data_IF_594360608165
#
_entry.id   IF_594360608165
#
_cell.length_a   1.000
_cell.length_b   1.000
_cell.length_c   1.000
_cell.angle_alpha   90.00
_cell.angle_beta   90.00
_cell.angle_gamma   90.00
#
_symmetry.space_group_name_H-M   'P 1'
#
loop_
_entity.id
_entity.type
_entity.pdbx_description
1 polymer ?
#
# COMPACT_ATOMS: atom_id res chain seq x y z
N UNK A 1 41.48 2.14 47.08
CA UNK A 1 41.19 3.69 46.26
C UNK A 1 41.60 3.54 45.02
N UNK A 2 42.45 2.87 44.35
CA UNK A 2 42.74 3.13 42.90
C UNK A 2 41.79 2.08 42.14
N UNK A 3 41.72 0.73 42.49
CA UNK A 3 40.96 -0.30 42.08
C UNK A 3 39.28 0.04 42.28
N UNK A 4 38.81 1.04 42.75
CA UNK A 4 37.50 1.18 43.23
C UNK A 4 37.52 2.08 42.05
N UNK A 5 38.13 3.10 41.39
CA UNK A 5 37.82 4.84 40.52
C UNK A 5 38.19 4.00 39.31
N UNK A 6 38.62 2.70 38.72
CA UNK A 6 38.63 1.82 37.69
C UNK A 6 37.20 1.38 37.10
N UNK A 7 36.54 0.76 38.36
CA UNK A 7 35.19 -0.09 37.92
C UNK A 7 34.32 0.64 38.01
N UNK A 8 34.62 2.51 38.46
CA UNK A 8 33.17 3.22 38.21
C UNK A 8 33.49 3.48 36.92
N UNK A 9 34.44 3.78 36.15
CA UNK A 9 34.78 4.42 35.20
C UNK A 9 34.47 3.56 33.64
N UNK A 10 34.02 1.96 33.91
CA UNK A 10 33.74 1.03 32.55
C UNK A 10 32.33 0.78 32.86
N UNK A 11 31.62 1.27 34.18
CA UNK A 11 30.01 1.03 34.13
C UNK A 11 29.06 2.64 33.26
N UNK A 12 30.17 3.28 33.10
CA UNK A 12 29.37 4.79 32.11
C UNK A 12 29.46 4.52 30.66
N UNK A 13 30.20 3.44 30.28
CA UNK A 13 30.30 3.31 28.39
C UNK A 13 28.89 2.66 27.91
N UNK A 14 27.93 1.72 28.70
CA UNK A 14 27.73 0.82 28.37
C UNK A 14 25.81 1.58 28.35
N UNK A 15 25.84 3.06 28.26
CA UNK A 15 24.70 3.47 28.52
C UNK A 15 24.02 4.56 27.19
N UNK A 16 25.05 3.83 26.27
CA UNK A 16 24.10 4.69 24.28
C UNK A 16 24.06 3.41 23.74
N UNK A 17 22.56 2.58 24.04
CA UNK A 17 21.86 2.06 23.46
C UNK A 17 20.68 3.42 23.26
N UNK A 18 20.75 4.36 22.15
CA UNK A 18 19.60 4.69 21.76
C UNK A 18 19.09 3.57 20.65
N UNK A 19 18.23 2.87 21.07
CA UNK A 19 17.15 2.85 20.12
C UNK A 19 16.67 3.75 19.37
N UNK A 20 17.36 3.53 17.56
CA UNK A 20 16.55 4.66 16.45
C UNK A 20 15.07 3.62 16.63
N UNK A 21 13.83 4.30 17.12
CA UNK A 21 12.80 3.90 16.63
C UNK A 21 13.41 3.95 15.20
N UNK A 22 12.85 2.77 14.15
CA UNK A 22 12.79 2.64 13.00
C UNK A 22 11.33 3.20 12.80
N UNK A 23 12.11 4.67 12.29
CA UNK A 23 11.07 5.57 11.90
C UNK A 23 10.04 4.77 10.64
N UNK A 24 9.22 4.87 11.42
CA UNK A 24 8.04 3.89 10.09
C UNK A 24 8.22 4.32 8.93
N UNK A 25 8.98 3.65 7.86
CA UNK A 25 8.81 4.57 6.44
C UNK A 25 7.72 4.64 5.87
N UNK A 26 6.73 4.88 6.58
CA UNK A 26 5.59 5.66 6.03
C UNK A 26 5.73 6.90 4.87
N UNK A 27 6.23 5.76 3.94
CA UNK A 27 5.43 6.97 2.51
C UNK A 27 4.81 7.74 2.51
N UNK A 28 5.23 8.93 3.10
CA UNK A 28 3.43 10.04 3.22
C UNK A 28 2.68 9.88 2.04
N UNK A 29 1.31 9.55 1.87
CA UNK A 29 0.42 9.53 0.93
C UNK A 29 0.43 11.15 0.50
N UNK A 30 -0.17 11.45 -0.55
CA UNK A 30 0.28 12.01 -1.20
C UNK A 30 -1.26 13.25 -0.62
N UNK A 31 -1.47 14.76 -0.52
CA UNK A 31 -2.17 14.98 -0.06
C UNK A 31 -3.73 15.05 -1.06
N UNK A 32 -3.30 14.45 -1.98
CA UNK A 32 -4.18 14.88 -3.36
C UNK A 32 -4.11 13.27 -4.45
N UNK A 33 -4.52 12.28 -3.90
CA UNK A 33 -4.97 10.95 -5.14
C UNK A 33 -5.57 11.33 -6.21
N UNK A 34 -4.24 11.27 -7.08
CA UNK A 34 -5.16 11.03 -8.80
C UNK A 34 -5.39 9.58 -8.92
N UNK A 35 -5.84 9.44 -10.00
CA UNK A 35 -6.23 8.18 -10.80
C UNK A 35 -4.43 8.05 -11.73
N UNK A 36 -4.71 8.67 -13.03
CA UNK A 36 -3.70 8.60 -13.69
C UNK A 36 -2.27 8.08 -12.93
N UNK A 37 -2.07 9.63 -11.81
CA UNK A 37 -0.68 9.29 -11.11
C UNK A 37 -0.28 8.23 -10.00
N UNK A 38 -1.30 7.85 -9.50
CA UNK A 38 -1.31 6.92 -8.22
C UNK A 38 -2.00 6.12 -8.59
N UNK A 39 -3.10 5.56 -8.99
CA UNK A 39 -4.16 4.56 -9.21
C UNK A 39 -3.63 3.70 -10.45
N UNK A 40 -3.82 4.43 -11.57
CA UNK A 40 -4.01 3.61 -12.82
C UNK A 40 -2.50 2.77 -13.26
N UNK A 41 -1.33 2.89 -12.26
CA UNK A 41 -0.08 2.35 -12.44
C UNK A 41 -0.15 1.07 -11.24
N UNK A 42 -0.99 1.22 -10.59
CA UNK A 42 -1.44 0.00 -9.79
C UNK A 42 -1.92 -0.88 -10.42
N UNK A 43 -3.35 -0.17 -10.81
CA UNK A 43 -4.12 -1.32 -11.56
C UNK A 43 -3.65 -2.03 -12.88
N UNK A 44 -2.80 -1.24 -13.52
CA UNK A 44 -1.88 -1.56 -15.09
C UNK A 44 -1.11 -2.95 -14.39
N UNK A 45 -0.42 -2.92 -13.62
CA UNK A 45 0.78 -3.62 -12.86
C UNK A 45 0.08 -5.12 -12.35
N UNK A 46 -1.03 -5.08 -11.79
CA UNK A 46 -1.85 -5.86 -10.44
C UNK A 46 -2.92 -6.63 -11.28
N UNK A 47 -3.76 -5.55 -11.76
CA UNK A 47 -5.19 -5.95 -12.31
C UNK A 47 -5.61 -6.01 -13.27
N UNK A 48 -4.97 -5.22 -14.04
CA UNK A 48 -5.56 -4.73 -15.69
C UNK A 48 -4.30 -6.04 -16.80
N UNK A 49 -3.53 -6.89 -15.82
CA UNK A 49 -3.04 -7.72 -16.55
C UNK A 49 -3.62 -8.67 -17.93
N UNK A 50 -3.00 -9.51 -18.54
CA UNK A 50 -3.29 -10.47 -19.54
C UNK A 50 -3.97 -11.67 -18.54
N UNK A 51 -5.07 -12.09 -19.45
CA UNK A 51 -5.37 -13.43 -18.32
C UNK A 51 -6.18 -12.78 -17.22
N UNK A 52 -6.45 -11.11 -16.69
CA UNK A 52 -7.48 -10.84 -15.46
C UNK A 52 -7.71 -9.97 -15.88
N UNK A 53 -8.09 -8.38 -15.56
CA UNK A 53 -9.03 -7.48 -16.04
C UNK A 53 -8.80 -6.27 -17.13
N UNK A 54 -8.11 -6.52 -18.13
CA UNK A 54 -8.16 -5.83 -19.16
C UNK A 54 -8.88 -6.14 -20.56
N UNK A 55 -8.87 -5.91 -21.52
CA UNK A 55 -10.00 -5.78 -22.31
C UNK A 55 -10.38 -6.74 -23.21
N UNK A 56 -9.42 -7.46 -23.59
CA UNK A 56 -9.08 -9.00 -24.07
C UNK A 56 -9.31 -10.03 -23.17
N UNK A 57 -9.30 -9.99 -22.07
CA UNK A 57 -9.71 -10.66 -21.14
C UNK A 57 -11.16 -10.94 -20.60
N UNK A 58 -11.58 -9.31 -19.99
CA UNK A 58 -12.17 -9.04 -19.28
C UNK A 58 -12.91 -10.07 -18.06
N UNK A 59 -12.30 -10.31 -17.13
CA UNK A 59 -12.61 -11.68 -16.34
C UNK A 59 -14.03 -11.12 -15.62
N UNK A 60 -14.36 -11.96 -15.32
CA UNK A 60 -15.98 -11.84 -14.78
C UNK A 60 -16.47 -10.51 -15.04
N UNK A 61 -16.29 -10.09 -16.25
CA UNK A 61 -17.27 -8.97 -16.94
C UNK A 61 -16.51 -7.70 -16.11
N UNK A 62 -15.08 -7.29 -15.74
CA UNK A 62 -14.72 -6.14 -15.32
C UNK A 62 -13.37 -6.21 -16.34
N UNK A 63 -13.15 -4.87 -16.71
CA UNK A 63 -12.24 -4.09 -17.13
C UNK A 63 -11.45 -3.33 -16.22
N UNK A 64 -10.39 -2.81 -16.01
CA UNK A 64 -9.71 -1.88 -15.13
C UNK A 64 -8.53 -1.14 -16.13
N UNK A 65 -9.16 -0.81 -17.40
CA UNK A 65 -7.55 0.10 -18.18
C UNK A 65 -8.20 1.24 -18.07
N UNK A 66 -9.45 2.04 -17.98
CA UNK A 66 -9.64 3.21 -18.08
C UNK A 66 -10.00 4.15 -16.60
N UNK A 67 -10.04 5.46 -16.31
CA UNK A 67 -10.66 6.33 -15.20
C UNK A 67 -11.91 5.40 -15.12
N UNK A 68 -13.30 5.83 -16.12
CA UNK A 68 -14.13 5.55 -15.58
C UNK A 68 -14.44 4.12 -15.41
N UNK A 69 -13.62 2.53 -16.21
CA UNK A 69 -14.21 1.44 -15.67
C UNK A 69 -13.66 1.55 -14.45
N UNK A 70 -12.07 2.18 -14.11
CA UNK A 70 -11.73 2.26 -12.53
C UNK A 70 -12.59 2.88 -11.64
N UNK A 71 -12.89 3.78 -11.68
CA UNK A 71 -14.16 4.38 -11.22
C UNK A 71 -15.59 3.46 -11.06
N UNK A 72 -15.72 2.94 -11.61
CA UNK A 72 -17.34 1.98 -11.73
C UNK A 72 -16.80 1.21 -10.60
N UNK A 73 -16.01 -0.40 -11.00
CA UNK A 73 -15.36 -0.93 -10.40
C UNK A 73 -15.25 -0.26 -8.62
N UNK A 74 -14.64 0.54 -8.26
CA UNK A 74 -14.58 1.12 -7.03
C UNK A 74 -15.58 1.20 -6.21
N UNK A 75 -16.42 2.09 -6.92
CA UNK A 75 -18.01 3.12 -7.08
C UNK A 75 -18.94 1.31 -6.32
N UNK A 76 -19.13 1.08 -7.65
CA UNK A 76 -20.37 0.30 -7.71
C UNK A 76 -19.96 -1.21 -7.75
N UNK A 77 -18.98 -2.04 -8.07
CA UNK A 77 -18.99 -3.23 -8.18
C UNK A 77 -18.00 -3.89 -6.68
N UNK A 78 -18.02 -3.08 -5.68
CA UNK A 78 -16.75 -3.94 -4.32
C UNK A 78 -15.75 -4.56 -4.85
N UNK A 79 -15.03 -3.68 -5.27
CA UNK A 79 -13.82 -4.04 -5.85
C UNK A 79 -12.54 -3.96 -4.67
N UNK A 80 -12.29 -2.25 -3.76
CA UNK A 80 -11.72 -2.00 -3.10
C UNK A 80 -12.23 -3.48 -1.63
N UNK A 81 -13.91 -3.89 -1.77
CA UNK A 81 -13.43 -4.69 -0.79
C UNK A 81 -12.97 -6.29 -1.03
N UNK A 82 -12.77 -6.75 -2.11
CA UNK A 82 -12.10 -8.23 -3.02
C UNK A 82 -11.25 -7.70 -2.54
N UNK A 83 -10.14 -6.78 -2.99
CA UNK A 83 -9.04 -6.65 -2.25
C UNK A 83 -8.33 -6.86 -1.03
N UNK A 84 -9.10 -6.64 -0.25
CA UNK A 84 -8.85 -6.42 1.24
C UNK A 84 -9.37 -7.77 2.23
N UNK A 85 -10.28 -8.72 1.18
CA UNK A 85 -11.05 -10.44 1.12
C UNK A 85 -9.94 -11.16 1.71
N UNK A 86 -10.14 -12.22 2.87
CA UNK A 86 -9.49 -13.38 3.06
C UNK A 86 -10.09 -14.38 2.84
N UNK A 87 -9.22 -15.11 1.52
CA UNK A 87 -9.87 -16.64 0.96
C UNK A 87 -10.41 -16.45 -0.19
N UNK A 88 -10.92 -15.29 -1.02
CA UNK A 88 -11.13 -14.88 -2.12
C UNK A 88 -10.76 -13.51 -2.89
N UNK A 89 -9.65 -12.99 -2.25
CA UNK A 89 -8.80 -11.74 -2.43
C UNK A 89 -8.43 -11.45 -3.77
N UNK A 90 -8.27 -10.33 -4.51
CA UNK A 90 -7.63 -9.87 -5.69
C UNK A 90 -6.57 -9.25 -5.35
N UNK A 91 -4.99 -9.17 -5.87
CA UNK A 91 -5.17 -10.21 -7.32
C UNK A 91 -5.04 -11.84 -6.83
N UNK A 92 -5.40 -12.67 -7.10
CA UNK A 92 -5.55 -13.96 -6.60
C UNK A 92 -3.87 -14.54 -6.39
N UNK A 93 -2.97 -13.84 -6.92
CA UNK A 93 -1.54 -14.16 -6.60
C UNK A 93 -1.06 -13.74 -4.94
N UNK A 94 -1.90 -12.99 -4.42
CA UNK A 94 -1.43 -12.53 -3.29
C UNK A 94 -2.32 -10.86 -3.36
N UNK A 95 -1.79 -10.59 -1.53
CA UNK A 95 -2.50 -9.41 -1.90
C UNK A 95 -1.25 -8.06 -1.76
N UNK A 96 -2.18 -6.90 -2.52
CA UNK A 96 -1.59 -6.02 -2.52
C UNK A 96 -0.86 -5.04 -1.26
N UNK A 97 0.58 -4.47 -1.35
CA UNK A 97 1.39 -3.94 -0.42
C UNK A 97 0.38 -3.16 0.13
N UNK A 98 -0.07 -2.79 2.02
CA UNK A 98 -0.84 -1.82 2.18
C UNK A 98 -1.03 -0.75 1.85
N UNK A 99 0.31 0.13 1.63
CA UNK A 99 0.55 0.99 0.94
C UNK A 99 -0.11 1.26 -0.06
N UNK A 100 -0.81 0.42 -1.45
CA UNK A 100 -1.02 0.32 -2.45
C UNK A 100 -2.67 0.37 -2.18
N UNK A 101 -3.14 -0.49 -1.28
CA UNK A 101 -4.45 -0.46 -0.78
C UNK A 101 -4.72 1.40 -0.25
N UNK A 102 -3.99 1.49 0.70
CA UNK A 102 -4.10 2.98 0.86
C UNK A 102 -4.17 4.11 0.26
N UNK A 103 -3.43 3.80 -1.25
CA UNK A 103 -3.61 4.86 -2.18
C UNK A 103 -5.00 4.85 -2.88
N UNK A 104 -5.39 3.29 -3.35
CA UNK A 104 -6.81 3.11 -3.41
C UNK A 104 -8.03 3.79 -2.58
N UNK A 105 -7.80 3.58 -1.39
CA UNK A 105 -9.17 3.87 -0.05
C UNK A 105 -9.10 5.61 -0.64
N UNK A 106 -7.59 5.84 0.18
CA UNK A 106 -7.61 7.64 -0.44
C UNK A 106 -8.17 8.10 -1.26
N UNK A 107 -8.19 7.45 -2.70
CA UNK A 107 -8.65 8.06 -4.02
C UNK A 107 -10.00 7.97 -4.23
N UNK A 108 -10.51 6.90 -3.39
CA UNK A 108 -11.98 6.65 -3.44
C UNK A 108 -12.96 7.69 -2.19
N UNK A 109 -11.92 8.22 -1.38
CA UNK A 109 -12.12 9.10 -0.27
C UNK A 109 -11.88 10.28 -0.61
N UNK A 110 -11.67 10.56 -1.29
CA UNK A 110 -10.98 11.93 -1.98
C UNK A 110 -11.95 12.37 -3.24
N UNK A 111 -13.29 11.36 -3.80
CA UNK A 111 -14.05 11.41 -4.72
C UNK A 111 -13.89 10.87 -6.07
N UNK A 112 -12.83 9.90 -6.26
CA UNK A 112 -12.22 9.68 -7.53
C UNK A 112 -11.39 10.50 -8.31
N UNK A 113 -10.67 11.43 -7.66
CA UNK A 113 -9.72 12.59 -8.59
C UNK A 113 -9.16 11.73 -9.91
N UNK A 114 -9.52 12.12 -10.93
CA UNK A 114 -8.88 11.91 -12.30
C UNK A 114 -7.19 12.38 -12.58
#
# INVERSE_FOLDING_TARGET
MKQLLLLCIFAIVCSNCTSDSTDDLTIPIPSAITYTQHVQPILDTSCATSGCHNASSNTAGLVLETYDQAKDAFENRFALGRMQSQGASMPPSGNLPSTSIDIIRNWKDQGYLE
#
